data_IF_210317879580
#
_entry.id   IF_210317879580
#
_cell.length_a   1.000
_cell.length_b   1.000
_cell.length_c   1.000
_cell.angle_alpha   90.00
_cell.angle_beta   90.00
_cell.angle_gamma   90.00
#
_symmetry.space_group_name_H-M   'P 1'
#
loop_
_entity.id
_entity.type
_entity.pdbx_description
1 polymer ?
#
# COMPACT_ATOMS: atom_id res chain seq x y z
N UNK A 1 30.44 -21.63 -12.52
CA UNK A 1 30.04 -20.40 -13.12
C UNK A 1 30.29 -19.24 -12.03
N UNK A 2 30.80 -18.17 -12.73
CA UNK A 2 30.56 -17.28 -11.41
C UNK A 2 29.45 -16.72 -10.68
N UNK A 3 29.64 -16.49 -9.43
CA UNK A 3 28.49 -16.49 -8.49
C UNK A 3 27.49 -14.87 -9.07
N UNK A 4 28.30 -14.28 -9.31
CA UNK A 4 27.53 -12.83 -9.92
C UNK A 4 26.68 -12.88 -11.05
N UNK A 5 26.46 -14.07 -11.76
CA UNK A 5 25.52 -15.05 -13.07
C UNK A 5 24.86 -15.10 -12.41
N UNK A 6 24.64 -16.37 -11.48
CA UNK A 6 23.71 -17.29 -10.61
C UNK A 6 22.73 -16.23 -9.79
N UNK A 7 23.67 -15.15 -9.21
CA UNK A 7 22.92 -14.19 -8.35
C UNK A 7 22.09 -13.22 -9.66
N UNK A 8 22.37 -12.86 -10.28
CA UNK A 8 21.81 -12.21 -11.48
C UNK A 8 20.22 -13.05 -11.61
N UNK A 9 20.45 -14.05 -12.09
CA UNK A 9 19.56 -14.84 -12.31
C UNK A 9 18.47 -15.28 -11.58
N UNK A 10 18.98 -15.38 -10.21
CA UNK A 10 17.92 -15.34 -9.16
C UNK A 10 17.45 -14.23 -9.23
N UNK A 11 18.21 -13.33 -9.44
CA UNK A 11 17.25 -11.47 -8.64
C UNK A 11 16.51 -11.42 -9.75
N UNK A 12 16.61 -12.04 -10.92
CA UNK A 12 15.79 -11.30 -12.28
C UNK A 12 14.53 -12.49 -12.51
N UNK A 13 14.71 -13.36 -11.50
CA UNK A 13 12.99 -14.01 -11.39
C UNK A 13 12.04 -13.20 -11.26
N UNK A 14 11.14 -12.80 -12.12
CA UNK A 14 10.28 -11.07 -12.40
C UNK A 14 9.28 -10.90 -11.12
N UNK A 15 9.10 -12.31 -10.54
CA UNK A 15 8.29 -12.20 -9.28
C UNK A 15 8.88 -11.01 -7.74
N UNK A 16 10.73 -11.48 -7.42
CA UNK A 16 11.26 -10.85 -6.83
C UNK A 16 11.25 -9.40 -7.24
N UNK A 17 11.36 -9.06 -7.80
CA UNK A 17 11.63 -7.56 -8.95
C UNK A 17 10.58 -6.95 -8.29
N UNK A 18 9.81 -7.25 -8.81
CA UNK A 18 8.13 -6.58 -8.63
C UNK A 18 8.19 -6.07 -7.03
N UNK A 19 8.29 -7.39 -6.61
CA UNK A 19 7.85 -7.67 -4.76
C UNK A 19 8.55 -6.56 -3.63
N UNK A 20 10.06 -6.72 -4.47
CA UNK A 20 10.98 -5.85 -4.09
C UNK A 20 10.48 -3.89 -4.54
N UNK A 21 10.22 -3.86 -5.88
CA UNK A 21 9.46 -2.10 -5.85
C UNK A 21 8.59 -2.61 -4.96
N UNK A 22 7.26 -3.31 -4.74
CA UNK A 22 6.50 -3.03 -4.07
C UNK A 22 6.59 -2.52 -2.63
N UNK A 23 7.53 -3.37 -1.90
CA UNK A 23 7.85 -3.51 -0.68
C UNK A 23 8.29 -1.77 -0.80
N UNK A 24 9.31 -1.67 -1.13
CA UNK A 24 10.35 0.05 -1.16
C UNK A 24 9.45 1.22 -1.55
N UNK A 25 8.62 1.24 -2.31
CA UNK A 25 7.34 2.12 -2.41
C UNK A 25 6.36 2.04 -1.62
N UNK A 26 5.94 0.81 -0.78
CA UNK A 26 5.20 0.84 0.31
C UNK A 26 5.63 1.59 1.60
N UNK A 27 6.96 1.10 1.57
CA UNK A 27 7.57 1.07 2.57
C UNK A 27 7.84 3.15 2.77
N UNK A 28 8.12 3.47 1.30
CA UNK A 28 8.05 5.14 0.94
C UNK A 28 6.99 6.20 1.37
N UNK A 29 5.99 5.43 0.63
CA UNK A 29 4.58 5.79 0.94
C UNK A 29 3.81 5.76 2.03
N UNK A 30 4.07 5.22 3.25
CA UNK A 30 4.08 5.26 4.58
C UNK A 30 4.60 6.08 5.28
N UNK A 31 5.77 6.64 4.96
CA UNK A 31 6.52 7.27 5.35
C UNK A 31 5.65 8.74 5.19
N UNK A 32 5.17 9.06 3.74
CA UNK A 32 4.92 10.16 3.18
C UNK A 32 3.38 10.40 3.94
N UNK A 33 2.48 9.12 4.19
CA UNK A 33 1.50 9.48 4.69
C UNK A 33 1.38 9.69 6.03
N UNK A 34 2.65 9.13 6.91
CA UNK A 34 2.71 9.16 8.88
C UNK A 34 3.17 10.86 8.27
N UNK A 35 4.06 11.22 7.71
CA UNK A 35 4.55 12.77 7.48
C UNK A 35 2.85 13.77 7.53
N UNK A 36 2.22 13.51 6.69
CA UNK A 36 0.70 14.21 5.82
C UNK A 36 -0.22 14.49 7.50
N UNK A 37 -0.30 12.56 8.01
CA UNK A 37 -1.27 13.05 9.75
C UNK A 37 0.00 13.57 10.47
N UNK A 38 0.97 13.52 10.95
CA UNK A 38 1.97 14.13 11.79
C UNK A 38 2.32 15.52 11.92
N UNK A 39 2.51 15.88 10.91
CA UNK A 39 2.80 17.18 10.61
C UNK A 39 1.68 18.22 9.65
N UNK A 40 1.08 17.80 9.22
CA UNK A 40 0.09 18.71 8.90
C UNK A 40 -1.04 18.50 9.47
N UNK A 41 -1.77 17.42 9.83
CA UNK A 41 -3.40 17.19 10.09
C UNK A 41 -3.32 17.50 11.54
N UNK A 42 -1.92 17.10 12.46
CA UNK A 42 -2.09 16.73 13.88
C UNK A 42 -2.19 18.30 14.67
N UNK A 43 -1.10 19.19 13.91
CA UNK A 43 -1.20 20.79 14.39
C UNK A 43 -2.75 21.50 14.22
N UNK A 44 -3.03 21.31 13.42
CA UNK A 44 -4.67 21.77 13.59
C UNK A 44 -5.40 21.47 14.48
N UNK A 45 -5.72 19.79 14.27
CA UNK A 45 -6.81 19.16 15.24
C UNK A 45 -6.16 19.34 16.60
N UNK A 46 -4.75 19.02 16.70
CA UNK A 46 -4.11 19.61 17.95
C UNK A 46 -4.70 21.07 18.87
N UNK A 47 -4.99 21.75 17.84
CA UNK A 47 -5.27 23.37 18.19
C UNK A 47 -6.54 23.39 18.24
N UNK A 48 -7.73 22.44 17.59
CA UNK A 48 -9.03 22.67 18.18
C UNK A 48 -9.70 21.67 19.32
N UNK A 49 -8.43 20.60 19.59
CA UNK A 49 -8.68 19.91 20.75
C UNK A 49 -8.12 20.07 22.19
N UNK A 50 -7.50 21.63 22.07
CA UNK A 50 -6.85 22.45 23.24
C UNK A 50 -5.39 21.67 23.33
N UNK A 51 -5.11 21.20 22.18
CA UNK A 51 -3.45 20.96 22.92
C UNK A 51 -3.05 19.62 23.82
N UNK A 52 -4.17 18.78 23.57
CA UNK A 52 -4.23 17.74 24.37
C UNK A 52 -2.71 16.75 23.54
N UNK A 53 -1.92 17.06 24.14
CA UNK A 53 -0.81 15.60 24.05
C UNK A 53 -0.91 14.36 25.18
N UNK A 54 -0.96 13.37 24.16
CA UNK A 54 -1.48 12.41 25.04
C UNK A 54 0.20 11.78 25.46
N UNK A 55 0.59 11.98 24.66
CA UNK A 55 2.22 11.41 25.24
C UNK A 55 2.16 11.98 27.03
N UNK A 56 1.63 13.31 27.17
CA UNK A 56 1.96 13.48 28.61
C UNK A 56 1.42 12.75 29.89
N UNK A 57 0.25 12.16 29.37
CA UNK A 57 -0.34 10.70 30.22
C UNK A 57 1.07 9.84 30.38
N UNK A 58 1.35 10.19 31.78
CA UNK A 58 2.28 8.71 32.45
C UNK A 58 1.93 8.30 34.05
N UNK A 59 1.93 6.89 34.00
CA UNK A 59 1.52 6.06 35.27
C UNK A 59 2.76 6.78 35.88
N UNK A 60 3.48 6.80 36.88
CA UNK A 60 4.23 6.35 38.01
C UNK A 60 4.09 5.22 38.64
N UNK A 61 4.94 4.14 38.24
CA UNK A 61 4.53 2.52 39.29
C UNK A 61 5.15 2.80 40.46
N UNK A 62 6.86 3.53 40.12
CA UNK A 62 7.75 3.48 41.28
C UNK A 62 8.39 4.49 41.29
N UNK A 63 8.44 5.88 42.39
CA UNK A 63 9.10 6.93 42.24
C UNK A 63 10.52 6.64 42.69
N UNK A 64 11.70 7.58 42.11
CA UNK A 64 13.02 7.29 41.84
C UNK A 64 13.80 7.47 42.68
N UNK A 65 14.31 6.31 43.78
CA UNK A 65 15.31 6.39 45.02
C UNK A 65 16.46 6.58 44.89
N UNK A 66 17.18 7.45 45.08
CA UNK A 66 18.62 7.58 45.18
C UNK A 66 18.58 7.63 43.37
N UNK A 67 19.88 6.39 43.46
CA UNK A 67 20.29 6.19 41.81
C UNK A 67 19.37 5.82 41.19
N UNK A 68 18.62 4.91 41.53
CA UNK A 68 17.47 4.10 40.73
C UNK A 68 16.50 4.91 39.88
N UNK A 69 16.37 4.53 38.50
CA UNK A 69 15.53 5.77 38.02
C UNK A 69 13.62 5.02 38.51
N UNK A 70 12.87 6.54 38.30
CA UNK A 70 11.54 6.26 38.69
C UNK A 70 10.90 5.07 37.35
N UNK A 71 10.19 3.73 37.83
CA UNK A 71 9.32 3.38 36.97
C UNK A 71 8.37 4.05 36.18
N UNK A 72 8.21 4.46 35.28
CA UNK A 72 6.77 5.38 34.37
C UNK A 72 6.40 4.47 33.22
N UNK A 73 5.57 4.14 33.20
CA UNK A 73 4.34 3.17 32.33
C UNK A 73 3.88 5.18 31.62
N UNK A 74 4.47 5.08 30.36
CA UNK A 74 3.85 5.91 29.34
C UNK A 74 2.49 5.45 29.17
N UNK A 75 1.70 5.36 29.18
CA UNK A 75 0.23 5.01 28.21
C UNK A 75 -0.22 6.34 27.39
N UNK A 76 -0.09 7.19 27.86
CA UNK A 76 -0.09 8.02 26.68
C UNK A 76 0.11 7.99 25.25
N UNK A 77 1.48 7.75 25.44
CA UNK A 77 2.19 7.54 24.12
C UNK A 77 1.93 6.32 23.20
N UNK A 78 1.00 5.37 23.85
CA UNK A 78 0.43 4.17 23.38
C UNK A 78 -1.20 4.65 23.09
N UNK A 79 -1.56 5.58 23.65
CA UNK A 79 -2.82 5.83 23.12
C UNK A 79 -2.56 7.37 22.19
N UNK A 80 -1.64 7.54 22.41
CA UNK A 80 -1.55 8.58 20.81
C UNK A 80 -1.14 7.92 19.44
N UNK A 81 -0.12 6.67 19.49
CA UNK A 81 0.04 5.45 18.13
C UNK A 81 -1.43 5.08 17.99
N UNK A 82 -1.84 4.66 18.85
CA UNK A 82 -3.26 3.87 18.16
C UNK A 82 -4.09 5.42 17.63
N UNK A 83 -3.79 6.67 18.14
CA UNK A 83 -5.17 7.69 17.39
C UNK A 83 -4.18 8.11 16.07
N UNK A 84 -2.70 8.35 16.06
CA UNK A 84 -2.04 8.04 14.75
C UNK A 84 -2.57 7.50 13.61
N UNK A 85 -2.42 5.52 14.35
CA UNK A 85 -2.93 4.38 13.48
C UNK A 85 -3.98 5.08 12.54
N UNK A 86 -5.20 5.13 13.24
CA UNK A 86 -6.72 5.49 12.95
C UNK A 86 -6.76 6.52 12.27
N UNK A 87 -6.24 7.77 11.95
CA UNK A 87 -5.83 9.11 11.26
C UNK A 87 -5.12 8.38 10.03
N UNK A 88 -4.39 7.75 9.89
CA UNK A 88 -3.19 7.36 9.02
C UNK A 88 -4.26 5.99 8.30
N UNK A 89 -5.08 5.00 8.94
CA UNK A 89 -5.63 4.29 8.51
C UNK A 89 -6.51 5.11 7.39
N UNK A 90 -7.61 5.76 8.19
CA UNK A 90 -8.55 6.72 7.45
C UNK A 90 -8.12 7.80 6.39
N UNK A 91 -6.95 8.12 6.22
CA UNK A 91 -6.03 8.72 5.39
C UNK A 91 -5.94 8.10 3.95
N UNK A 92 -5.51 6.40 4.40
CA UNK A 92 -5.40 5.52 3.19
C UNK A 92 -6.76 5.34 2.54
N UNK A 93 -7.54 5.24 3.40
CA UNK A 93 -8.56 4.53 2.94
C UNK A 93 -9.32 5.55 1.92
N UNK A 94 -9.48 6.92 2.57
CA UNK A 94 -9.78 8.09 1.58
C UNK A 94 -8.64 7.99 0.14
N UNK A 95 -7.62 8.15 0.30
CA UNK A 95 -6.79 7.91 -1.10
C UNK A 95 -7.41 6.98 -1.99
N UNK A 96 -6.73 5.48 -1.30
CA UNK A 96 -7.47 4.34 -2.01
C UNK A 96 -9.29 4.55 -2.79
N UNK A 97 -10.12 4.95 -1.91
CA UNK A 97 -11.47 5.62 -2.61
C UNK A 97 -11.51 6.24 -3.71
N UNK A 98 -10.61 7.41 -3.21
CA UNK A 98 -10.69 8.97 -4.33
C UNK A 98 -9.97 7.88 -5.96
N UNK A 99 -8.85 7.06 -5.92
CA UNK A 99 -8.12 6.82 -7.21
C UNK A 99 -9.21 5.72 -7.14
N UNK A 100 -10.10 4.81 -7.10
CA UNK A 100 -10.99 3.72 -7.00
C UNK A 100 -12.30 4.57 -7.90
N UNK A 101 -12.29 5.84 -7.29
CA UNK A 101 -13.92 6.49 -8.10
C UNK A 101 -13.06 7.31 -9.53
N UNK A 102 -11.85 7.57 -9.52
CA UNK A 102 -11.12 7.85 -10.56
C UNK A 102 -11.17 6.72 -11.42
N UNK A 103 -10.20 5.86 -11.24
CA UNK A 103 -10.55 4.90 -12.09
C UNK A 103 -11.96 4.30 -12.72
N UNK A 104 -12.80 4.30 -11.83
CA UNK A 104 -14.20 3.60 -12.32
C UNK A 104 -14.67 4.77 -12.99
N UNK A 105 -14.44 6.17 -13.12
CA UNK A 105 -14.92 7.28 -14.34
C UNK A 105 -14.47 6.84 -15.41
N UNK A 106 -12.64 6.12 -15.70
CA UNK A 106 -12.05 5.30 -16.74
C UNK A 106 -12.71 4.35 -17.39
N UNK A 107 -13.11 3.37 -16.89
CA UNK A 107 -14.22 2.54 -16.83
C UNK A 107 -15.38 2.80 -17.83
N UNK A 108 -15.88 3.88 -17.60
CA UNK A 108 -17.27 4.18 -18.38
C UNK A 108 -17.07 4.68 -19.86
N UNK A 109 -15.94 4.78 -20.14
CA UNK A 109 -16.06 4.68 -21.84
C UNK A 109 -15.81 3.03 -21.73
N UNK A 110 -16.79 2.20 -22.72
CA UNK A 110 -16.67 1.34 -23.26
C UNK A 110 -14.68 1.04 -23.89
N UNK A 111 -14.59 0.42 -23.25
CA UNK A 111 -13.15 -0.45 -23.69
C UNK A 111 -13.46 -0.77 -24.80
N UNK A 112 -13.19 -0.69 -26.00
CA UNK A 112 -13.28 -1.39 -26.86
C UNK A 112 -13.13 -2.90 -26.55
N UNK A 113 -14.13 -3.80 -27.22
CA UNK A 113 -14.10 -5.53 -26.62
C UNK A 113 -12.90 -5.50 -27.05
N UNK A 114 -11.82 -6.31 -26.22
CA UNK A 114 -10.17 -6.39 -26.50
C UNK A 114 -9.96 -6.66 -27.95
N UNK A 115 -9.15 -6.48 -28.35
CA UNK A 115 -8.58 -6.79 -29.91
C UNK A 115 -8.57 -8.15 -29.63
N UNK A 116 -9.05 -9.14 -30.66
CA UNK A 116 -8.93 -10.64 -30.37
C UNK A 116 -7.22 -10.58 -30.61
N UNK A 117 -6.79 -11.78 -29.39
CA UNK A 117 -5.64 -12.07 -28.98
C UNK A 117 -5.17 -12.73 -30.44
N UNK A 118 -3.87 -12.68 -30.64
CA UNK A 118 -3.12 -13.71 -32.10
C UNK A 118 -3.95 -15.22 -32.01
N UNK A 119 -3.93 -15.99 -30.83
CA UNK A 119 -4.94 -16.97 -30.60
C UNK A 119 -5.88 -17.74 -30.77
N UNK A 120 -7.22 -16.76 -30.46
CA UNK A 120 -8.42 -16.22 -31.04
C UNK A 120 -8.38 -15.80 -32.41
N UNK A 121 -7.87 -15.25 -33.17
CA UNK A 121 -7.33 -15.00 -34.81
C UNK A 121 -7.21 -16.02 -35.26
N UNK A 122 -6.14 -16.90 -35.02
CA UNK A 122 -5.86 -18.24 -35.36
C UNK A 122 -7.02 -19.28 -35.42
N UNK A 123 -7.60 -19.50 -33.85
CA UNK A 123 -8.62 -20.31 -34.10
C UNK A 123 -9.88 -20.18 -34.60
N UNK A 124 -9.62 -18.79 -35.00
CA UNK A 124 -10.99 -18.28 -36.00
C UNK A 124 -10.65 -18.56 -37.36
N UNK A 125 -9.31 -18.49 -37.83
CA UNK A 125 -8.94 -18.97 -39.65
C UNK A 125 -8.70 -20.48 -38.93
N UNK A 126 -8.39 -21.53 -38.47
CA UNK A 126 -8.53 -22.57 -38.02
C UNK A 126 -10.07 -23.35 -38.09
N UNK A 127 -11.24 -22.44 -37.77
CA UNK A 127 -12.53 -23.26 -37.68
C UNK A 127 -13.03 -22.88 -38.89
N UNK A 128 -12.80 -21.98 -40.02
CA UNK A 128 -12.62 -21.28 -40.90
C UNK A 128 -12.70 -22.50 -41.67
N UNK A 129 -11.08 -22.66 -42.23
CA UNK A 129 -10.46 -23.64 -43.08
C UNK A 129 -11.00 -24.83 -42.32
N UNK A 130 -11.41 -25.68 -41.34
CA UNK A 130 -12.14 -26.79 -40.97
C UNK A 130 -13.16 -26.78 -41.56
N UNK A 131 -14.40 -25.80 -41.70
CA UNK A 131 -15.33 -25.89 -42.49
C UNK A 131 -15.43 -25.95 -43.82
N UNK A 132 -14.53 -25.27 -44.45
CA UNK A 132 -14.52 -25.40 -45.79
C UNK A 132 -14.27 -26.54 -46.25
N UNK A 133 -12.83 -27.54 -45.11
CA UNK A 133 -12.64 -28.85 -45.59
C UNK A 133 -13.79 -29.67 -45.22
N UNK A 134 -14.60 -29.86 -44.65
CA UNK A 134 -15.66 -30.28 -44.10
C UNK A 134 -17.41 -30.50 -44.99
N UNK A 135 -17.24 -29.34 -45.83
CA UNK A 135 -18.01 -28.82 -47.26
C UNK A 135 -17.05 -29.29 -48.08
N UNK A 136 -15.75 -30.30 -48.53
CA UNK A 136 -15.73 -30.47 -49.37
C UNK A 136 -15.56 -31.87 -49.30
N UNK A 137 -16.10 -32.59 -48.56
CA UNK A 137 -15.87 -34.19 -48.42
C UNK A 137 -17.65 -34.11 -48.51
#
# INVERSE_FOLDING_TARGET
MSFIKEFREFAMRGNVVDLAVGVIIGAAFGKIVSSLVADIIMPPLGLLIGGIDFKQFAFTLREAQGDIPAVVMHYGVFIQNVFDFVIVAFAIFVAIKLINRLNRKKAEEPAAPPAPSKEEVLLGEIRDLLKEQNNRS
#
